data_IF_709232189676
#
_entry.id   IF_709232189676
#
_cell.length_a   1.000
_cell.length_b   1.000
_cell.length_c   1.000
_cell.angle_alpha   90.00
_cell.angle_beta   90.00
_cell.angle_gamma   90.00
#
_symmetry.space_group_name_H-M   'P 1'
#
loop_
_entity.id
_entity.type
_entity.pdbx_description
1 polymer ?
#
# COMPACT_ATOMS: atom_id res chain seq x y z
N UNK A 1 -10.73 15.70 28.39
CA UNK A 1 -10.22 16.79 27.26
C UNK A 1 -8.96 15.67 26.76
N UNK A 2 -9.46 14.69 25.94
CA UNK A 2 -8.45 13.50 25.22
C UNK A 2 -7.06 15.02 24.50
N UNK A 3 -6.14 14.26 24.96
CA UNK A 3 -4.47 14.68 24.38
C UNK A 3 -4.89 14.20 22.84
N UNK A 4 -5.17 14.88 21.60
CA UNK A 4 -5.23 15.05 20.25
C UNK A 4 -3.28 14.18 20.29
N UNK A 5 -2.70 13.20 20.42
CA UNK A 5 -1.75 12.58 19.93
C UNK A 5 -0.73 13.60 18.89
N UNK A 6 -0.01 14.67 18.81
CA UNK A 6 0.28 15.28 17.80
C UNK A 6 0.86 14.22 17.11
N UNK A 7 1.20 14.38 15.48
CA UNK A 7 1.51 13.50 14.80
C UNK A 7 2.13 13.85 13.13
N UNK A 8 3.10 13.62 12.56
CA UNK A 8 2.97 13.97 11.25
C UNK A 8 3.29 12.68 10.48
N UNK A 9 2.70 12.99 8.66
CA UNK A 9 3.13 12.62 7.71
C UNK A 9 4.51 12.81 7.26
N UNK A 10 5.41 11.61 6.58
CA UNK A 10 6.33 12.61 5.60
C UNK A 10 6.06 11.24 4.25
N UNK A 11 6.68 11.89 3.07
CA UNK A 11 6.13 11.14 1.92
C UNK A 11 7.58 11.17 1.25
N UNK A 12 7.24 9.85 0.43
CA UNK A 12 8.90 9.63 0.00
C UNK A 12 7.78 9.12 -1.49
N UNK A 13 8.67 10.07 -2.84
CA UNK A 13 7.84 9.63 -3.97
C UNK A 13 9.19 8.04 -4.47
N UNK A 14 8.87 7.64 -5.71
CA UNK A 14 9.48 6.53 -5.77
C UNK A 14 10.99 6.34 -5.95
N UNK A 15 11.73 5.62 -4.79
CA UNK A 15 13.15 5.66 -4.57
C UNK A 15 14.16 5.55 -5.65
N UNK A 16 13.57 4.41 -6.62
CA UNK A 16 14.10 3.93 -7.80
C UNK A 16 14.95 2.88 -7.22
N UNK A 17 15.85 2.35 -8.22
CA UNK A 17 16.34 0.93 -8.27
C UNK A 17 17.49 0.38 -7.15
N UNK A 18 17.91 1.04 -6.19
CA UNK A 18 18.93 1.25 -5.38
C UNK A 18 18.54 1.40 -3.66
N UNK A 19 17.97 0.04 -3.15
CA UNK A 19 17.31 -0.32 -2.26
C UNK A 19 18.00 -1.36 -1.73
N UNK A 20 18.50 -0.85 -0.48
CA UNK A 20 19.08 -2.42 0.60
C UNK A 20 18.24 -2.53 1.71
N UNK A 21 18.29 -4.14 1.95
CA UNK A 21 17.39 -4.72 2.53
C UNK A 21 17.65 -4.03 4.01
N UNK A 22 16.88 -3.56 4.98
CA UNK A 22 17.61 -3.31 6.33
C UNK A 22 17.65 -4.60 7.21
N UNK A 23 19.11 -4.62 7.90
CA UNK A 23 19.02 -5.82 8.84
C UNK A 23 19.77 -5.51 10.29
N UNK A 24 19.07 -6.52 11.57
CA UNK A 24 19.46 -6.34 12.52
C UNK A 24 20.82 -5.62 12.88
N UNK A 25 21.96 -6.09 11.85
CA UNK A 25 23.51 -5.65 12.01
C UNK A 25 23.46 -4.43 11.17
N UNK A 26 22.82 -4.01 10.16
CA UNK A 26 22.60 -2.61 9.39
C UNK A 26 20.49 -2.39 9.59
N UNK A 27 20.32 -1.80 10.48
CA UNK A 27 19.11 -1.50 10.21
C UNK A 27 18.58 -0.15 9.41
N UNK A 28 19.47 0.53 9.22
CA UNK A 28 19.26 1.91 8.58
C UNK A 28 20.45 2.32 7.69
N UNK A 29 20.05 1.36 6.01
CA UNK A 29 21.27 1.46 5.55
C UNK A 29 21.49 2.93 4.71
N UNK A 30 22.57 3.35 5.22
CA UNK A 30 22.57 4.91 4.33
C UNK A 30 22.80 4.86 3.01
N UNK A 31 22.82 3.92 2.03
CA UNK A 31 22.28 3.84 0.20
C UNK A 31 20.68 4.28 0.30
N UNK A 32 19.59 3.94 1.14
CA UNK A 32 18.34 4.13 1.33
C UNK A 32 17.85 5.62 2.07
N UNK A 33 16.95 6.04 0.92
CA UNK A 33 16.54 7.15 1.96
C UNK A 33 15.33 7.18 3.13
N UNK A 34 15.85 7.88 3.97
CA UNK A 34 15.67 7.79 5.81
C UNK A 34 14.14 7.15 5.61
N UNK A 35 13.16 7.71 5.15
CA UNK A 35 11.99 7.75 5.12
C UNK A 35 12.05 6.17 4.47
N UNK A 36 12.70 5.89 3.88
CA UNK A 36 12.06 4.43 3.42
C UNK A 36 12.94 3.26 4.38
N UNK A 37 13.95 4.03 5.10
CA UNK A 37 14.42 2.76 6.31
C UNK A 37 13.29 2.81 7.42
N UNK A 38 12.71 4.00 7.88
CA UNK A 38 11.43 4.25 8.46
C UNK A 38 10.51 3.25 8.49
N UNK A 39 9.86 3.04 7.17
CA UNK A 39 8.92 2.54 6.38
C UNK A 39 9.42 0.81 6.98
N UNK A 40 10.26 -0.04 6.57
CA UNK A 40 10.81 -1.27 6.47
C UNK A 40 11.22 -1.31 7.87
N UNK A 41 11.06 -0.50 9.14
CA UNK A 41 11.64 -0.34 10.17
C UNK A 41 9.88 -1.12 10.40
N UNK A 42 9.17 0.04 10.52
CA UNK A 42 7.59 -0.38 10.62
C UNK A 42 7.56 -1.86 10.48
N UNK A 43 7.49 -1.73 9.23
CA UNK A 43 7.23 -3.61 8.14
C UNK A 43 7.57 -4.85 9.03
N UNK A 44 9.22 -4.27 9.54
CA UNK A 44 9.67 -5.43 10.27
C UNK A 44 9.00 -5.90 11.32
N UNK A 45 8.77 -4.69 12.66
CA UNK A 45 8.26 -5.11 13.46
C UNK A 45 6.74 -5.85 13.41
N UNK A 46 5.91 -5.02 12.20
CA UNK A 46 4.45 -5.49 12.60
C UNK A 46 4.79 -7.18 10.88
N UNK A 47 4.84 -7.11 10.49
CA UNK A 47 4.55 -8.20 9.30
C UNK A 47 5.33 -9.72 9.78
N UNK A 48 7.35 -9.10 10.57
CA UNK A 48 8.41 -10.24 10.44
C UNK A 48 8.11 -10.60 12.31
N UNK A 49 8.39 -9.52 13.13
CA UNK A 49 8.46 -9.79 14.28
C UNK A 49 7.61 -9.94 15.23
N UNK A 50 6.25 -9.47 14.54
CA UNK A 50 4.76 -9.67 15.53
C UNK A 50 4.04 -10.45 14.52
N UNK A 51 4.04 -11.03 13.42
CA UNK A 51 2.88 -11.91 12.37
C UNK A 51 3.62 -12.92 11.88
N UNK A 52 5.47 -12.82 11.94
CA UNK A 52 6.22 -14.18 11.50
C UNK A 52 6.25 -14.27 10.17
N UNK A 53 5.94 -13.53 9.20
CA UNK A 53 6.49 -13.65 7.54
C UNK A 53 7.73 -13.60 7.65
N UNK A 54 8.58 -13.94 6.50
CA UNK A 54 9.77 -14.42 6.44
C UNK A 54 11.01 -12.53 5.82
N UNK A 55 11.56 -12.24 6.66
CA UNK A 55 12.30 -11.19 6.04
C UNK A 55 12.68 -10.65 4.95
N UNK A 56 12.85 -12.17 4.41
CA UNK A 56 13.25 -11.95 3.14
C UNK A 56 12.01 -11.14 2.15
N UNK A 57 10.79 -11.13 2.28
CA UNK A 57 10.06 -10.84 1.43
C UNK A 57 9.20 -9.48 1.91
N UNK A 58 9.65 -8.93 2.88
CA UNK A 58 9.39 -7.31 3.29
C UNK A 58 10.27 -6.35 2.35
N UNK A 59 10.46 -6.73 1.67
CA UNK A 59 11.06 -5.96 0.41
C UNK A 59 10.74 -6.88 -0.78
N UNK A 60 10.42 -5.86 -1.94
CA UNK A 60 9.86 -6.62 -3.10
C UNK A 60 10.28 -5.77 -4.09
N UNK A 61 10.22 -5.98 -5.50
CA UNK A 61 10.44 -5.69 -6.67
C UNK A 61 9.54 -4.10 -7.04
N UNK A 62 8.63 -3.60 -6.08
CA UNK A 62 7.79 -2.49 -5.74
C UNK A 62 8.14 -1.53 -5.58
N UNK A 63 8.82 -1.89 -3.95
CA UNK A 63 9.33 -1.41 -3.66
C UNK A 63 10.35 0.53 -4.21
N UNK A 64 11.10 -0.04 -4.95
CA UNK A 64 11.95 1.03 -5.97
C UNK A 64 10.55 2.00 -6.88
N UNK A 65 9.54 1.32 -6.97
CA UNK A 65 8.46 2.05 -7.81
C UNK A 65 7.14 2.66 -7.39
N UNK A 66 7.65 2.47 -6.22
CA UNK A 66 6.09 2.62 -5.10
C UNK A 66 6.54 4.44 -4.52
N UNK A 67 5.13 4.67 -4.26
CA UNK A 67 5.00 5.66 -3.22
C UNK A 67 4.82 5.74 -1.83
N UNK A 68 5.82 6.07 -0.96
CA UNK A 68 5.78 5.56 0.54
C UNK A 68 4.93 6.56 1.15
N UNK A 69 4.06 6.03 2.20
CA UNK A 69 3.89 7.57 3.42
C UNK A 69 4.57 7.05 4.67
N UNK A 70 5.21 7.32 5.43
CA UNK A 70 5.77 7.00 7.19
C UNK A 70 4.76 8.30 8.01
N UNK A 71 4.03 7.68 8.89
CA UNK A 71 3.57 8.07 10.30
C UNK A 71 4.73 8.20 11.27
N UNK A 72 4.39 9.42 11.97
CA UNK A 72 5.48 9.74 13.45
C UNK A 72 4.23 9.70 14.28
N UNK A 73 5.08 9.99 15.63
CA UNK A 73 4.74 10.65 17.12
C UNK A 73 5.49 12.34 16.48
N UNK A 74 5.09 13.12 17.52
CA UNK A 74 5.25 14.32 17.18
C UNK A 74 5.94 14.01 18.70
N UNK A 75 6.96 15.19 18.76
CA UNK A 75 7.68 15.45 20.25
C UNK A 75 8.68 15.14 20.37
N UNK A 76 9.69 14.81 21.81
CA UNK A 76 11.54 14.95 22.00
C UNK A 76 11.36 13.12 21.62
N UNK A 77 10.52 12.30 21.61
CA UNK A 77 10.69 10.72 20.90
C UNK A 77 9.98 10.80 19.60
N UNK A 78 10.36 11.61 18.58
CA UNK A 78 10.05 11.17 16.88
C UNK A 78 10.35 9.82 16.77
N UNK A 79 9.26 9.12 16.27
CA UNK A 79 9.46 7.95 15.97
C UNK A 79 8.37 7.28 14.63
N UNK A 80 9.00 6.63 14.03
CA UNK A 80 7.87 6.10 13.42
C UNK A 80 6.74 5.01 14.14
N UNK A 81 5.63 5.19 13.09
CA UNK A 81 4.46 4.19 14.10
C UNK A 81 3.83 3.52 12.79
N UNK A 82 3.86 3.75 11.46
CA UNK A 82 3.16 3.55 10.72
C UNK A 82 3.49 4.22 9.43
N UNK A 83 3.21 3.10 8.64
CA UNK A 83 3.31 3.25 7.02
C UNK A 83 2.12 2.49 6.40
N UNK A 84 2.27 2.90 4.83
CA UNK A 84 1.20 2.45 3.67
C UNK A 84 1.76 2.66 2.51
N UNK A 85 2.00 1.83 1.19
CA UNK A 85 2.37 1.77 -0.01
C UNK A 85 1.50 2.18 -1.10
N UNK A 86 1.61 2.86 -1.79
CA UNK A 86 0.77 2.74 -3.11
C UNK A 86 1.87 2.21 -4.26
N UNK A 87 1.32 0.99 -4.61
CA UNK A 87 1.94 0.65 -6.50
C UNK A 87 0.98 0.95 -7.45
N UNK A 88 1.73 1.91 -8.51
CA UNK A 88 0.92 1.82 -9.72
C UNK A 88 1.02 0.65 -10.79
N UNK A 89 0.48 0.73 -11.39
CA UNK A 89 0.14 -0.06 -12.58
C UNK A 89 1.62 -0.09 -13.13
N UNK A 90 1.50 -0.99 -14.64
CA UNK A 90 1.38 -2.55 -14.21
C UNK A 90 1.45 -3.05 -13.20
N UNK A 91 0.86 -4.03 -12.90
CA UNK A 91 0.92 -4.94 -11.94
C UNK A 91 1.39 -6.78 -12.37
N UNK A 92 2.17 -6.95 -12.28
CA UNK A 92 2.66 -9.01 -12.21
C UNK A 92 0.57 -9.37 -12.54
N UNK A 93 0.50 -10.11 -13.26
CA UNK A 93 -0.76 -11.18 -13.31
C UNK A 93 -1.04 -11.80 -12.32
N UNK A 94 -2.21 -11.58 -11.56
CA UNK A 94 -2.50 -12.30 -9.67
C UNK A 94 -1.45 -13.38 -9.64
N UNK A 95 -1.13 -13.72 -8.64
CA UNK A 95 -0.46 -14.86 -8.89
C UNK A 95 -1.69 -15.83 -8.62
N UNK A 96 -1.61 -16.89 -9.53
CA UNK A 96 -2.64 -17.72 -9.70
C UNK A 96 -2.78 -18.35 -8.94
N UNK A 97 -3.55 -18.30 -7.38
CA UNK A 97 -3.78 -19.15 -6.28
C UNK A 97 -4.84 -20.23 -6.90
N UNK A 98 -4.44 -20.86 -8.18
CA UNK A 98 -5.82 -21.67 -8.80
C UNK A 98 -6.10 -22.93 -7.56
N UNK A 99 -7.03 -22.27 -6.79
CA UNK A 99 -7.54 -23.29 -6.28
C UNK A 99 -8.17 -24.75 -7.54
N UNK A 100 -7.58 -26.02 -6.87
CA UNK A 100 -7.89 -26.92 -7.76
C UNK A 100 -9.10 -27.23 -8.41
N UNK A 101 -9.00 -26.99 -10.00
CA UNK A 101 -10.01 -27.80 -10.73
C UNK A 101 -9.07 -27.78 -11.87
N UNK A 102 -8.64 -28.93 -12.48
CA UNK A 102 -7.18 -29.30 -13.56
C UNK A 102 -8.58 -29.26 -14.85
N UNK A 103 -8.91 -27.93 -15.38
CA UNK A 103 -9.49 -27.56 -16.44
C UNK A 103 -8.38 -26.64 -17.04
N UNK A 104 -7.41 -26.23 -17.92
CA UNK A 104 -6.55 -25.91 -19.03
C UNK A 104 -7.93 -25.26 -19.99
N UNK A 105 -8.31 -24.00 -19.43
CA UNK A 105 -9.05 -22.77 -20.53
C UNK A 105 -7.88 -21.91 -20.52
N UNK A 106 -7.82 -21.52 -21.72
CA UNK A 106 -7.00 -20.93 -22.70
C UNK A 106 -7.53 -19.61 -22.09
N UNK A 107 -7.37 -18.73 -20.47
CA UNK A 107 -7.79 -17.32 -20.44
C UNK A 107 -7.79 -16.56 -21.34
N UNK A 108 -8.59 -15.99 -22.07
CA UNK A 108 -8.71 -14.93 -22.64
C UNK A 108 -7.98 -13.90 -21.96
N UNK A 109 -7.10 -13.42 -21.89
CA UNK A 109 -5.85 -12.07 -21.26
C UNK A 109 -7.26 -11.35 -21.09
N UNK A 110 -8.28 -11.14 -20.31
CA UNK A 110 -9.07 -10.22 -19.75
C UNK A 110 -8.26 -9.01 -19.61
N UNK A 111 -8.25 -7.93 -20.39
CA UNK A 111 -7.78 -6.43 -20.15
C UNK A 111 -8.35 -6.51 -18.59
N UNK A 112 -7.38 -6.23 -17.63
CA UNK A 112 -7.74 -5.72 -16.28
C UNK A 112 -7.46 -4.20 -15.60
N UNK A 113 -8.75 -3.86 -15.33
CA UNK A 113 -8.77 -1.90 -15.84
C UNK A 113 -7.40 -1.48 -14.83
N UNK A 114 -7.00 -0.85 -15.28
CA UNK A 114 -5.92 0.14 -14.61
C UNK A 114 -6.44 0.35 -13.22
N UNK A 115 -5.80 -0.03 -12.24
CA UNK A 115 -5.65 -0.34 -10.94
C UNK A 115 -4.89 0.17 -10.17
N UNK A 116 -4.65 0.72 -9.17
CA UNK A 116 -3.61 0.83 -7.94
C UNK A 116 -3.71 0.13 -6.54
N UNK A 117 -2.65 -0.20 -6.33
CA UNK A 117 -2.71 -1.53 -5.03
C UNK A 117 -2.21 -0.40 -4.25
N UNK A 118 -2.80 -0.55 -2.46
CA UNK A 118 -2.16 -0.41 -1.24
C UNK A 118 -1.41 -1.49 -0.90
N UNK A 119 -0.85 -0.88 -0.47
CA UNK A 119 0.21 -2.54 0.06
C UNK A 119 0.95 -2.14 1.58
N UNK A 120 1.42 -2.77 1.88
CA UNK A 120 2.34 -2.59 3.48
C UNK A 120 1.71 -1.65 4.20
N UNK A 121 0.30 -1.40 4.67
CA UNK A 121 -0.04 -1.07 5.12
C UNK A 121 0.27 -1.47 6.70
N UNK A 122 0.77 -0.67 7.37
CA UNK A 122 1.31 -1.52 9.17
C UNK A 122 1.15 -0.60 9.93
N UNK A 123 0.42 -0.59 11.32
CA UNK A 123 0.86 0.25 12.61
C UNK A 123 1.09 -0.55 13.36
N UNK A 124 2.15 0.26 14.27
CA UNK A 124 2.75 -0.41 15.68
C UNK A 124 1.46 -0.91 16.48
N UNK A 125 1.54 -2.17 17.08
CA UNK A 125 0.44 -2.39 17.99
C UNK A 125 0.01 -1.75 19.17
N UNK A 126 1.10 -0.83 19.95
CA UNK A 126 0.78 0.47 20.69
C UNK A 126 -0.15 1.25 20.05
N UNK A 127 -0.08 1.53 18.44
CA UNK A 127 -1.34 2.85 18.51
C UNK A 127 -2.27 2.30 17.36
N UNK A 128 -2.42 1.06 17.37
CA UNK A 128 -3.48 0.83 16.66
C UNK A 128 -5.03 0.69 17.78
N UNK A 129 -6.05 0.68 17.00
CA UNK A 129 -7.42 1.55 17.02
C UNK A 129 -7.30 3.42 17.47
N UNK A 130 -6.22 4.01 17.37
CA UNK A 130 -6.16 5.57 17.04
C UNK A 130 -6.64 6.17 15.99
N UNK A 131 -7.23 5.09 15.33
CA UNK A 131 -8.00 6.07 13.55
C UNK A 131 -6.28 5.86 12.89
N UNK A 132 -5.18 6.11 13.22
CA UNK A 132 -4.04 6.02 11.85
C UNK A 132 -4.01 5.17 11.13
N UNK A 133 -4.31 3.97 10.85
CA UNK A 133 -4.46 3.66 9.60
C UNK A 133 -5.80 3.83 8.43
N UNK A 134 -6.84 5.01 8.94
CA UNK A 134 -7.74 5.25 8.13
C UNK A 134 -7.05 7.01 7.61
N UNK A 135 -6.20 6.92 8.40
CA UNK A 135 -5.36 8.29 8.01
C UNK A 135 -4.50 8.55 7.34
N UNK A 136 -3.42 7.13 7.32
CA UNK A 136 -2.81 7.00 6.57
C UNK A 136 -3.28 6.46 4.94
N UNK A 137 -4.65 5.37 4.71
CA UNK A 137 -5.27 5.84 3.12
C UNK A 137 -5.43 6.16 2.71
N UNK A 138 -6.76 7.65 3.73
CA UNK A 138 -7.13 8.73 3.07
C UNK A 138 -6.04 9.35 2.57
N UNK A 139 -4.42 9.45 3.46
CA UNK A 139 -3.64 10.28 2.73
C UNK A 139 -2.76 9.93 1.42
N UNK A 140 -3.13 8.79 1.29
CA UNK A 140 -2.52 8.41 -0.12
C UNK A 140 -3.23 7.85 -0.79
N UNK A 141 -4.87 8.08 -0.36
CA UNK A 141 -6.02 8.12 -1.77
C UNK A 141 -6.12 9.43 -2.61
N UNK A 142 -6.02 10.14 -1.02
CA UNK A 142 -6.27 11.94 -1.44
C UNK A 142 -5.20 12.54 -2.46
N UNK A 143 -3.86 12.09 -1.95
CA UNK A 143 -2.69 12.58 -2.89
C UNK A 143 -2.97 11.83 -4.06
N UNK A 144 -3.11 10.08 -4.43
CA UNK A 144 -3.33 9.51 -5.80
C UNK A 144 -4.45 10.17 -6.67
N UNK A 145 -5.53 10.64 -6.04
CA UNK A 145 -6.59 11.61 -6.69
C UNK A 145 -6.30 12.92 -7.28
N UNK A 146 -5.27 12.98 -7.04
CA UNK A 146 -4.55 14.71 -7.20
C UNK A 146 -3.38 14.33 -8.57
N UNK A 147 -2.75 13.61 -8.44
CA UNK A 147 -1.66 12.68 -9.86
C UNK A 147 -1.60 11.71 -10.11
N UNK A 148 -2.93 11.87 -11.32
CA UNK A 148 -3.43 10.18 -12.02
C UNK A 148 -2.37 10.21 -12.75
N UNK A 149 -2.00 11.12 -13.51
CA UNK A 149 -0.78 11.32 -14.60
C UNK A 149 0.57 10.68 -13.85
N UNK A 150 1.23 10.49 -12.61
CA UNK A 150 2.12 10.05 -12.06
C UNK A 150 2.05 8.56 -12.44
N UNK A 151 0.60 8.23 -11.45
CA UNK A 151 0.20 6.67 -11.78
C UNK A 151 -0.43 6.14 -12.76
N UNK A 152 0.02 7.20 -14.11
CA UNK A 152 -0.49 6.56 -15.16
C UNK A 152 1.15 6.59 -15.96
N UNK A 153 1.72 6.83 -15.31
CA UNK A 153 3.41 7.20 -16.77
C UNK A 153 3.50 5.93 -17.25
N UNK A 154 3.38 4.71 -16.75
CA UNK A 154 3.98 3.60 -17.26
C UNK A 154 3.05 2.46 -17.67
N UNK A 155 1.83 3.08 -18.08
CA UNK A 155 0.84 2.14 -18.92
C UNK A 155 0.77 3.00 -20.33
N UNK A 156 1.74 2.75 -20.98
CA UNK A 156 1.99 2.93 -22.31
C UNK A 156 1.19 2.02 -22.62
N UNK A 157 0.13 3.08 -24.19
CA UNK A 157 -0.70 2.64 -25.04
C UNK A 157 -2.17 2.02 -23.79
N UNK A 158 -1.96 1.95 -22.95
CA UNK A 158 -3.41 1.68 -22.08
C UNK A 158 -4.53 2.87 -21.29
N UNK A 159 -5.54 2.88 -21.25
CA UNK A 159 -6.52 3.48 -20.83
C UNK A 159 -5.39 4.31 -19.41
N UNK A 160 -5.94 5.81 -19.31
CA UNK A 160 -5.80 6.14 -17.94
C UNK A 160 -5.97 5.61 -16.54
N UNK A 161 -5.35 5.73 -15.59
CA UNK A 161 -6.10 5.03 -14.23
C UNK A 161 -7.24 5.93 -13.75
N UNK A 162 -8.22 5.71 -13.74
CA UNK A 162 -9.39 6.28 -13.28
C UNK A 162 -10.19 5.64 -11.42
N UNK A 163 -9.42 5.86 -11.23
CA UNK A 163 -9.59 5.82 -9.78
C UNK A 163 -9.66 4.39 -9.07
N UNK A 164 -9.94 3.05 -9.70
CA UNK A 164 -9.61 2.03 -9.31
C UNK A 164 -8.82 1.68 -8.42
N UNK A 165 -8.64 0.94 -7.05
CA UNK A 165 -8.07 0.89 -6.23
C UNK A 165 -8.22 -0.44 -5.46
N UNK A 166 -7.25 -1.16 -5.24
CA UNK A 166 -7.65 -2.57 -4.72
C UNK A 166 -6.58 -3.18 -3.46
N UNK A 167 -7.22 -3.08 -2.42
CA UNK A 167 -6.50 -4.12 -1.63
C UNK A 167 -6.41 -5.49 -1.65
N UNK A 168 -5.25 -5.84 -1.25
CA UNK A 168 -5.18 -7.17 -0.54
C UNK A 168 -5.40 -7.45 1.14
N UNK A 169 -6.57 -7.32 1.50
CA UNK A 169 -6.40 -7.29 2.74
C UNK A 169 -6.38 -8.65 4.07
N UNK A 170 -5.58 -8.49 4.93
CA UNK A 170 -6.03 -9.53 5.51
C UNK A 170 -7.34 -9.54 6.26
N UNK A 171 -7.86 -10.82 6.47
CA UNK A 171 -8.93 -11.14 6.66
C UNK A 171 -9.38 -10.36 8.01
N UNK A 172 -8.83 -10.14 8.99
CA UNK A 172 -9.05 -9.10 10.67
C UNK A 172 -8.48 -7.76 10.29
N UNK A 173 -8.29 -7.60 8.75
CA UNK A 173 -8.27 -6.06 8.79
C UNK A 173 -9.39 -5.46 7.85
N UNK A 174 -10.55 -6.40 7.21
CA UNK A 174 -11.09 -5.97 6.31
C UNK A 174 -12.12 -5.03 7.07
N UNK A 175 -12.50 -5.03 8.12
CA UNK A 175 -13.43 -3.62 9.06
C UNK A 175 -12.66 -2.82 8.68
N UNK A 176 -11.41 -2.54 8.56
CA UNK A 176 -10.66 -1.23 8.74
C UNK A 176 -11.13 -0.59 7.45
N UNK A 177 -10.80 -1.68 6.47
CA UNK A 177 -10.56 -0.79 5.25
C UNK A 177 -12.58 -0.63 4.65
N UNK A 178 -13.21 -1.11 4.77
CA UNK A 178 -14.43 -1.49 4.83
C UNK A 178 -15.44 0.45 5.41
N UNK A 179 -14.26 0.69 6.47
CA UNK A 179 -14.65 2.10 7.00
C UNK A 179 -14.21 3.12 6.14
N UNK A 180 -13.35 2.95 4.92
CA UNK A 180 -12.61 3.49 4.35
C UNK A 180 -13.39 3.89 3.09
N UNK A 181 -14.56 2.84 2.93
CA UNK A 181 -15.16 2.31 1.58
C UNK A 181 -14.78 1.64 0.76
N UNK A 182 -14.07 1.13 1.13
CA UNK A 182 -13.74 -0.71 0.35
C UNK A 182 -14.70 -1.53 0.80
N UNK A 183 -15.13 -1.98 -0.88
CA UNK A 183 -16.28 -3.66 -0.79
C UNK A 183 -15.00 -5.04 -0.88
N UNK A 184 -15.38 -5.90 -0.07
CA UNK A 184 -14.79 -7.33 -0.26
C UNK A 184 -15.45 -7.38 -2.00
N UNK A 185 -14.58 -8.39 -2.50
CA UNK A 185 -14.61 -9.30 -3.62
C UNK A 185 -14.85 -10.73 -3.86
N UNK A 186 -16.25 -11.21 -3.04
CA UNK A 186 -16.29 -12.74 -3.08
C UNK A 186 -16.38 -13.12 -3.97
N UNK A 187 -16.13 -12.19 -5.48
CA UNK A 187 -15.49 -13.36 -6.75
C UNK A 187 -14.16 -13.87 -6.58
N UNK A 188 -13.25 -13.15 -5.88
CA UNK A 188 -12.00 -13.57 -5.71
C UNK A 188 -11.22 -14.25 -4.43
N UNK A 189 -12.73 -14.71 -3.57
CA UNK A 189 -12.73 -15.76 -2.42
C UNK A 189 -11.53 -14.81 -1.44
N UNK A 190 -11.17 -16.05 -0.79
CA UNK A 190 -10.00 -15.75 0.42
C UNK A 190 -8.86 -16.88 0.37
N UNK A 191 -7.91 -16.91 0.54
CA UNK A 191 -6.16 -17.00 0.31
C UNK A 191 -5.83 -17.06 1.39
N UNK A 192 -4.30 -17.92 1.53
CA UNK A 192 -3.37 -17.71 2.42
C UNK A 192 -2.25 -16.75 1.74
N UNK A 193 -1.37 -15.54 2.21
CA UNK A 193 -0.37 -15.29 1.66
C UNK A 193 0.51 -15.06 3.26
N UNK A 194 1.81 -15.65 3.28
CA UNK A 194 2.36 -15.44 4.27
C UNK A 194 1.69 -16.30 5.21
N UNK A 195 1.17 -17.31 5.08
CA UNK A 195 0.15 -18.07 6.86
C UNK A 195 -0.68 -16.81 7.30
N UNK A 196 -0.92 -16.68 6.21
CA UNK A 196 -2.16 -15.45 6.84
C UNK A 196 -3.19 -14.87 5.63
N UNK A 197 -4.79 -15.70 6.06
CA UNK A 197 -5.91 -15.43 5.40
C UNK A 197 -6.04 -13.75 4.69
N UNK A 198 -6.28 -14.03 3.37
CA UNK A 198 -6.72 -12.51 2.67
C UNK A 198 -7.90 -12.71 2.06
N UNK A 199 -8.16 -11.55 1.60
CA UNK A 199 -9.27 -11.18 1.16
C UNK A 199 -8.90 -9.66 0.32
N UNK A 200 -9.37 -10.22 -1.29
CA UNK A 200 -9.71 -8.44 -2.15
C UNK A 200 -10.76 -7.70 -1.73
N UNK A 201 -10.29 -6.43 -1.97
CA UNK A 201 -11.22 -5.44 -1.61
C UNK A 201 -11.31 -4.40 -2.63
N UNK A 202 -12.39 -3.56 -3.28
CA UNK A 202 -11.85 -2.54 -4.19
C UNK A 202 -12.98 -1.66 -3.59
N UNK A 203 -11.87 -0.45 -4.62
CA UNK A 203 -12.61 1.03 -3.77
C UNK A 203 -12.34 1.82 -5.22
N UNK A 204 -13.30 2.41 -5.56
CA UNK A 204 -13.66 3.68 -7.00
C UNK A 204 -13.41 5.15 -6.00
N UNK A 205 -12.31 5.84 -6.42
CA UNK A 205 -11.70 6.79 -5.70
C UNK A 205 -12.35 8.03 -7.25
N UNK A 206 -13.00 9.36 -6.77
CA UNK A 206 -12.82 10.57 -7.93
C UNK A 206 -11.71 10.80 -7.94
N UNK A 207 -10.87 10.83 -9.03
CA UNK A 207 -9.87 11.41 -9.68
C UNK A 207 -10.34 12.94 -9.92
N UNK A 208 -9.61 13.92 -9.56
CA UNK A 208 -9.88 15.04 -10.05
C UNK A 208 -9.67 15.11 -11.99
N UNK A 209 -10.64 15.46 -12.40
CA UNK A 209 -10.33 15.93 -13.64
C UNK A 209 -10.25 17.46 -13.64
N UNK A 210 -8.41 18.31 -14.05
CA UNK A 210 -8.28 19.84 -13.60
C UNK A 210 -9.46 20.36 -13.84
N UNK A 211 -9.87 21.18 -12.77
CA UNK A 211 -10.62 22.34 -12.88
C UNK A 211 -9.96 23.13 -13.62
N UNK A 212 -10.32 23.15 -15.64
CA UNK A 212 -9.98 24.06 -16.31
C UNK A 212 -10.40 25.56 -15.44
N UNK A 213 -9.73 26.29 -14.58
CA UNK A 213 -9.54 27.52 -14.29
C UNK A 213 -9.57 28.29 -15.29
N UNK A 214 -10.31 29.07 -16.19
CA UNK A 214 -10.44 30.05 -16.85
C UNK A 214 -9.09 30.99 -16.80
N UNK A 215 -8.58 31.10 -18.05
CA UNK A 215 -8.04 32.17 -18.93
C UNK A 215 -8.94 33.11 -19.28
N UNK A 216 -8.76 34.17 -17.80
CA UNK A 216 -9.56 35.19 -18.47
C UNK A 216 -8.79 36.42 -19.15
#
# INVERSE_FOLDING_TARGET
MGSTAQYSIAFLPPPGTKLTRPTPSNPAPPSNPPIFNDAMHVRTVVFVDEQGCAPENEMDEDDPRSWHWVLYTEGENRAPIGTIRVVAPPHAPHEGHSSHTGASVEAEEKEEEPHIRLTRVAILAEYRRSGFGRILQNTALEWAAKHPEELTAALDGNPPWNGLTLVHAQVQAEGMYARVGFVTDESMGTWEDEGIMHVGMWKRIEVGSESKSEKQ
#
